data_IF_253598509900
#
_entry.id   IF_253598509900
#
_cell.length_a   1.000
_cell.length_b   1.000
_cell.length_c   1.000
_cell.angle_alpha   90.00
_cell.angle_beta   90.00
_cell.angle_gamma   90.00
#
_symmetry.space_group_name_H-M   'P 1'
#
loop_
_entity.id
_entity.type
_entity.pdbx_description
1 polymer ?
#
# COMPACT_ATOMS: atom_id res chain seq x y z
N UNK A 1 -23.56 -17.05 -9.47
CA UNK A 1 -23.00 -15.80 -10.14
C UNK A 1 -21.07 -15.41 -10.55
N UNK A 2 -21.37 -15.44 -9.15
CA UNK A 2 -19.57 -15.00 -8.98
C UNK A 2 -18.78 -16.87 -8.52
N UNK A 3 -19.22 -17.80 -9.18
CA UNK A 3 -18.86 -19.21 -8.73
C UNK A 3 -17.28 -19.49 -9.36
N UNK A 4 -17.22 -18.31 -10.51
CA UNK A 4 -15.79 -18.61 -11.49
C UNK A 4 -14.85 -17.90 -10.83
N UNK A 5 -13.90 -18.60 -10.40
CA UNK A 5 -12.91 -18.58 -9.60
C UNK A 5 -11.57 -17.34 -9.51
N UNK A 6 -11.66 -16.80 -10.41
CA UNK A 6 -10.51 -15.36 -11.25
C UNK A 6 -10.48 -14.70 -9.88
N UNK A 7 -9.54 -14.41 -9.50
CA UNK A 7 -9.02 -13.31 -8.74
C UNK A 7 -10.07 -11.92 -8.78
N UNK A 8 -9.84 -11.18 -9.72
CA UNK A 8 -11.12 -10.16 -10.19
C UNK A 8 -12.39 -10.66 -9.66
N UNK A 9 -12.96 -12.02 -10.07
CA UNK A 9 -14.02 -12.08 -9.50
C UNK A 9 -14.59 -12.13 -8.30
N UNK A 10 -13.26 -12.39 -7.46
CA UNK A 10 -13.53 -12.32 -5.80
C UNK A 10 -13.62 -10.84 -5.26
N UNK A 11 -12.56 -10.63 -6.06
CA UNK A 11 -12.51 -8.74 -5.45
C UNK A 11 -13.77 -8.02 -5.66
N UNK A 12 -14.58 -8.26 -6.95
CA UNK A 12 -15.89 -7.57 -7.17
C UNK A 12 -17.27 -8.51 -6.17
N UNK A 13 -16.73 -9.87 -6.06
CA UNK A 13 -17.70 -10.08 -4.55
C UNK A 13 -17.60 -9.60 -3.48
N UNK A 14 -16.19 -8.96 -3.06
CA UNK A 14 -15.73 -8.42 -1.79
C UNK A 14 -16.68 -7.30 -1.64
N UNK A 15 -16.24 -6.39 -3.42
CA UNK A 15 -16.73 -5.07 -2.84
C UNK A 15 -18.06 -5.25 -2.81
N UNK A 16 -19.27 -6.01 -3.25
CA UNK A 16 -20.58 -6.06 -3.88
C UNK A 16 -20.83 -6.34 -2.64
N UNK A 17 -20.37 -7.42 -1.51
CA UNK A 17 -20.97 -7.76 -0.11
C UNK A 17 -20.68 -6.29 0.57
N UNK A 18 -19.78 -5.57 0.33
CA UNK A 18 -19.07 -4.57 1.60
C UNK A 18 -20.63 -3.06 0.97
N UNK A 19 -20.80 -3.41 -0.67
CA UNK A 19 -21.63 -2.09 -0.73
C UNK A 19 -23.52 -2.76 0.09
N UNK A 20 -23.59 -4.18 0.00
CA UNK A 20 -24.67 -4.71 0.52
C UNK A 20 -24.86 -4.09 2.25
N UNK A 21 -23.44 -4.06 2.64
CA UNK A 21 -23.79 -3.76 4.09
C UNK A 21 -24.31 -1.85 4.30
N UNK A 22 -23.86 -1.30 3.18
CA UNK A 22 -24.29 0.33 3.33
C UNK A 22 -25.61 0.83 2.93
N UNK A 23 -26.64 -0.33 2.53
CA UNK A 23 -28.42 -0.22 2.28
C UNK A 23 -28.57 0.82 2.82
N UNK A 24 -29.63 1.42 2.84
CA UNK A 24 -30.13 2.33 3.67
C UNK A 24 -29.41 3.72 3.54
N UNK A 25 -28.12 4.23 3.19
CA UNK A 25 -27.33 5.65 2.68
C UNK A 25 -28.20 6.24 1.43
N UNK A 26 -28.53 7.47 1.80
CA UNK A 26 -28.88 8.07 1.33
C UNK A 26 -28.46 8.14 -0.55
N UNK A 27 -27.15 8.11 -0.83
CA UNK A 27 -26.33 8.14 -2.29
C UNK A 27 -26.60 6.60 -2.59
N UNK A 28 -26.84 5.71 -1.68
CA UNK A 28 -26.47 4.09 -2.45
C UNK A 28 -27.76 3.71 -3.03
N UNK A 29 -28.13 3.37 -4.39
CA UNK A 29 -29.62 2.82 -4.81
C UNK A 29 -29.27 0.98 -5.11
N UNK A 30 -29.94 0.09 -4.82
CA UNK A 30 -29.68 -1.36 -4.86
C UNK A 30 -31.05 -1.80 -5.36
N UNK A 31 -30.80 -2.44 -6.81
CA UNK A 31 -31.85 -2.94 -6.97
C UNK A 31 -31.36 -4.09 -7.68
N UNK A 32 -33.21 -5.05 -8.56
CA UNK A 32 -32.38 -6.18 -9.21
C UNK A 32 -34.03 -6.81 -9.46
N UNK A 33 -33.94 -7.89 -10.23
CA UNK A 33 -35.08 -8.51 -11.36
C UNK A 33 -35.41 -9.60 -9.79
N UNK A 34 -36.45 -10.03 -10.07
CA UNK A 34 -37.23 -11.21 -9.50
C UNK A 34 -37.60 -11.76 -10.77
N UNK A 35 -38.03 -13.29 -11.08
CA UNK A 35 -38.53 -14.33 -11.73
C UNK A 35 -38.71 -15.32 -10.97
N UNK A 36 -39.94 -15.80 -10.68
CA UNK A 36 -40.45 -17.14 -9.90
C UNK A 36 -39.90 -17.46 -8.63
N UNK A 37 -39.98 -15.88 -7.74
CA UNK A 37 -39.75 -15.90 -6.66
C UNK A 37 -38.36 -16.40 -6.66
N UNK A 38 -37.71 -15.87 -7.51
CA UNK A 38 -35.78 -16.10 -7.69
C UNK A 38 -35.36 -14.80 -8.15
N UNK A 39 -34.38 -14.14 -7.04
CA UNK A 39 -33.47 -12.87 -7.67
C UNK A 39 -32.78 -13.32 -8.82
N UNK A 40 -32.83 -12.88 -10.00
CA UNK A 40 -32.15 -13.23 -11.67
C UNK A 40 -31.14 -12.13 -11.57
N UNK A 41 -31.06 -11.02 -11.18
CA UNK A 41 -30.00 -10.06 -11.26
C UNK A 41 -29.84 -9.20 -10.18
N UNK A 42 -29.18 -8.22 -10.15
CA UNK A 42 -28.59 -7.67 -9.12
C UNK A 42 -28.26 -6.09 -9.74
N UNK A 43 -28.31 -4.61 -9.60
CA UNK A 43 -27.52 -3.68 -9.57
C UNK A 43 -27.33 -3.34 -8.60
N UNK A 44 -26.70 -2.23 -8.58
CA UNK A 44 -25.93 -1.42 -7.67
C UNK A 44 -25.24 -0.15 -8.11
N UNK A 45 -25.65 1.22 -7.68
CA UNK A 45 -25.16 2.43 -8.32
C UNK A 45 -24.91 3.63 -6.88
N UNK A 46 -24.11 4.05 -7.33
CA UNK A 46 -24.51 5.32 -6.26
C UNK A 46 -24.80 6.79 -6.80
N UNK A 47 -24.98 7.64 -6.98
CA UNK A 47 -25.12 8.83 -7.26
C UNK A 47 -24.11 10.51 -7.16
N UNK A 48 -23.91 10.71 -7.87
CA UNK A 48 -22.67 11.63 -7.82
C UNK A 48 -23.05 13.02 -8.68
N UNK A 49 -24.20 13.93 -8.38
CA UNK A 49 -24.83 15.39 -8.59
C UNK A 49 -26.00 14.82 -9.80
N UNK A 50 -25.44 15.00 -10.93
CA UNK A 50 -26.69 14.40 -11.86
C UNK A 50 -26.06 12.84 -12.71
N UNK A 51 -25.62 12.12 -11.92
CA UNK A 51 -25.03 10.81 -12.48
C UNK A 51 -25.44 9.79 -11.94
N UNK A 52 -25.78 9.21 -12.13
CA UNK A 52 -25.82 7.53 -11.46
C UNK A 52 -24.80 6.79 -11.84
N UNK A 53 -23.84 6.62 -10.69
CA UNK A 53 -22.43 5.92 -11.11
C UNK A 53 -23.22 4.08 -11.15
N UNK A 54 -23.13 3.41 -11.51
CA UNK A 54 -23.41 1.65 -11.98
C UNK A 54 -22.09 0.83 -11.76
N UNK A 55 -21.51 0.33 -10.19
CA UNK A 55 -20.52 -0.15 -10.07
C UNK A 55 -20.86 -1.59 -10.33
N UNK A 56 -22.04 -2.13 -9.97
CA UNK A 56 -22.41 -3.51 -10.18
C UNK A 56 -23.45 -3.96 -10.73
N UNK A 57 -23.52 -4.93 -11.90
CA UNK A 57 -24.21 -5.15 -12.77
C UNK A 57 -24.15 -6.48 -12.58
N UNK A 58 -25.03 -7.59 -11.97
CA UNK A 58 -24.90 -9.27 -12.38
C UNK A 58 -25.99 -9.63 -12.68
N UNK A 59 -26.10 -10.56 -13.74
CA UNK A 59 -27.47 -11.58 -13.85
C UNK A 59 -26.88 -13.31 -13.59
N UNK A 60 -28.00 -13.61 -13.49
CA UNK A 60 -27.58 -14.67 -13.93
C UNK A 60 -27.90 -15.52 -14.99
N UNK A 61 -27.17 -16.57 -15.35
CA UNK A 61 -27.23 -17.27 -16.56
C UNK A 61 -28.21 -17.97 -17.19
N UNK A 62 -28.53 -18.17 -18.40
CA UNK A 62 -29.82 -18.62 -18.84
C UNK A 62 -31.08 -18.04 -18.82
N UNK A 63 -31.09 -16.78 -18.47
CA UNK A 63 -32.09 -15.71 -18.75
C UNK A 63 -31.91 -15.04 -19.65
N UNK A 64 -32.09 -15.09 -20.90
CA UNK A 64 -32.36 -14.07 -22.08
C UNK A 64 -33.11 -12.89 -21.80
N UNK A 65 -31.99 -11.78 -22.14
CA UNK A 65 -32.32 -10.02 -22.09
C UNK A 65 -32.51 -9.80 -21.04
N UNK A 66 -32.00 -10.79 -19.41
CA UNK A 66 -31.95 -10.06 -18.35
C UNK A 66 -31.36 -9.22 -17.87
N UNK A 67 -30.32 -8.78 -18.13
CA UNK A 67 -29.63 -7.86 -18.50
C UNK A 67 -29.78 -6.56 -18.83
N UNK A 68 -30.29 -6.52 -20.70
CA UNK A 68 -30.34 -4.95 -20.89
C UNK A 68 -32.21 -4.78 -20.14
N UNK A 69 -32.69 -5.98 -19.63
CA UNK A 69 -34.15 -5.55 -18.64
C UNK A 69 -33.60 -4.83 -17.09
N UNK A 70 -32.46 -5.41 -16.97
CA UNK A 70 -32.00 -5.11 -15.20
C UNK A 70 -31.34 -3.21 -15.28
N UNK A 71 -31.14 -3.25 -16.54
CA UNK A 71 -30.33 -1.49 -16.80
C UNK A 71 -31.63 -1.04 -17.32
N UNK A 72 -32.40 -1.16 -18.15
CA UNK A 72 -34.04 -0.23 -18.12
C UNK A 72 -34.51 0.22 -16.99
N UNK A 73 -35.19 -0.69 -16.18
CA UNK A 73 -35.92 -0.80 -15.21
C UNK A 73 -34.92 -0.16 -14.05
N UNK A 74 -33.62 -0.39 -14.06
CA UNK A 74 -32.82 0.17 -12.57
C UNK A 74 -32.96 1.34 -12.83
N UNK A 75 -32.75 1.91 -14.29
CA UNK A 75 -33.03 3.46 -14.74
C UNK A 75 -33.91 4.28 -14.30
N UNK A 76 -35.31 3.05 -14.80
CA UNK A 76 -36.37 3.84 -14.76
C UNK A 76 -36.79 4.01 -13.42
N UNK A 77 -36.05 3.11 -12.00
CA UNK A 77 -36.59 3.68 -10.73
C UNK A 77 -35.64 4.50 -10.15
N UNK A 78 -34.49 4.64 -10.60
CA UNK A 78 -33.45 5.46 -10.13
C UNK A 78 -32.73 6.85 -10.99
N UNK A 79 -32.96 6.46 -11.74
CA UNK A 79 -32.92 7.64 -13.11
C UNK A 79 -33.78 8.72 -12.67
N UNK A 80 -34.09 9.53 -11.71
CA UNK A 80 -35.25 10.28 -11.38
C UNK A 80 -34.43 11.37 -10.64
N UNK A 81 -35.15 12.74 -10.32
CA UNK A 81 -34.81 13.81 -9.55
C UNK A 81 -33.67 14.67 -9.74
N UNK A 82 -33.30 14.47 -11.31
CA UNK A 82 -32.32 15.48 -11.61
C UNK A 82 -31.62 14.64 -12.27
N UNK A 83 -31.60 13.60 -11.80
CA UNK A 83 -30.70 12.21 -12.66
C UNK A 83 -30.48 12.63 -14.31
N UNK A 84 -29.49 13.06 -15.26
CA UNK A 84 -29.38 12.83 -15.99
C UNK A 84 -28.65 12.09 -16.94
N UNK A 85 -27.71 11.42 -16.42
CA UNK A 85 -26.82 11.00 -16.90
C UNK A 85 -26.76 8.92 -16.32
N UNK A 86 -26.95 7.70 -16.63
CA UNK A 86 -25.86 6.67 -16.62
C UNK A 86 -24.85 6.60 -16.62
N UNK A 87 -23.88 6.71 -15.82
CA UNK A 87 -23.02 6.04 -16.12
C UNK A 87 -22.25 4.54 -16.03
N UNK A 88 -22.08 3.53 -16.36
CA UNK A 88 -21.54 2.35 -16.50
C UNK A 88 -20.43 2.02 -16.37
N UNK A 89 -19.67 2.68 -15.96
CA UNK A 89 -17.80 2.47 -16.05
C UNK A 89 -17.28 2.07 -17.05
N UNK A 90 -16.11 1.58 -16.98
CA UNK A 90 -15.18 1.08 -18.11
C UNK A 90 -15.41 -0.27 -18.67
N UNK A 91 -15.26 -0.79 -19.75
CA UNK A 91 -15.19 -2.23 -19.89
C UNK A 91 -13.79 -3.02 -19.72
N UNK A 92 -13.22 -2.51 -18.55
CA UNK A 92 -11.91 -3.62 -18.23
C UNK A 92 -11.19 -3.94 -18.86
N UNK A 93 -11.33 -3.29 -20.66
CA UNK A 93 -10.63 -4.12 -21.52
C UNK A 93 -11.31 -5.33 -22.38
N UNK A 94 -12.35 -5.58 -21.66
CA UNK A 94 -13.28 -6.86 -22.62
C UNK A 94 -13.81 -6.55 -23.39
N UNK A 95 -13.71 -7.13 -24.73
CA UNK A 95 -14.34 -6.87 -25.72
C UNK A 95 -15.88 -7.47 -25.84
N UNK A 96 -16.00 -7.91 -25.02
CA UNK A 96 -18.45 -8.58 -24.98
C UNK A 96 -18.54 -7.34 -24.38
N UNK A 97 -18.18 -6.96 -23.18
CA UNK A 97 -18.49 -6.14 -22.23
C UNK A 97 -18.48 -4.76 -23.27
N UNK A 98 -17.41 -4.25 -23.76
CA UNK A 98 -17.36 -2.96 -24.81
C UNK A 98 -18.68 -3.00 -25.74
N UNK A 99 -18.67 -3.81 -26.56
CA UNK A 99 -19.69 -4.32 -26.99
C UNK A 99 -21.10 -3.92 -26.94
N UNK A 100 -21.83 -4.81 -25.56
CA UNK A 100 -22.68 -4.91 -25.05
C UNK A 100 -22.61 -3.26 -24.47
N UNK A 101 -21.93 -2.61 -23.98
CA UNK A 101 -22.35 -0.88 -23.22
C UNK A 101 -22.16 -0.10 -24.88
N UNK A 102 -21.46 -0.20 -25.98
CA UNK A 102 -21.77 0.40 -27.25
C UNK A 102 -22.95 0.71 -27.60
N UNK A 103 -23.88 -0.97 -27.44
CA UNK A 103 -24.94 -1.24 -28.06
C UNK A 103 -26.37 0.04 -27.70
N UNK A 104 -25.82 0.49 -26.01
CA UNK A 104 -26.86 1.77 -25.61
C UNK A 104 -26.44 2.69 -26.16
N UNK A 105 -25.62 3.48 -27.66
CA UNK A 105 -25.45 4.40 -28.21
C UNK A 105 -25.29 5.60 -27.04
N UNK A 106 -24.37 5.70 -26.23
CA UNK A 106 -23.89 6.58 -25.25
C UNK A 106 -23.75 7.95 -25.76
N UNK A 107 -24.18 8.69 -25.21
CA UNK A 107 -24.46 10.08 -25.46
C UNK A 107 -22.63 10.93 -25.63
N UNK A 108 -22.05 10.28 -24.00
CA UNK A 108 -20.83 10.47 -24.49
C UNK A 108 -19.35 9.42 -23.38
N UNK A 109 -18.61 9.50 -24.12
CA UNK A 109 -17.44 8.35 -23.68
C UNK A 109 -16.68 9.41 -22.77
N UNK A 110 -16.63 9.23 -21.57
CA UNK A 110 -15.83 9.99 -20.21
C UNK A 110 -14.74 9.64 -20.96
N UNK A 111 -13.11 10.00 -20.64
CA UNK A 111 -11.91 10.04 -20.77
C UNK A 111 -11.47 9.61 -19.29
N UNK A 112 -10.73 8.29 -19.63
CA UNK A 112 -10.12 8.46 -18.23
C UNK A 112 -8.57 7.65 -18.61
N UNK A 113 -7.91 9.07 -17.14
CA UNK A 113 -6.70 8.96 -17.25
C UNK A 113 -6.22 7.97 -16.32
N UNK A 114 -5.17 7.77 -16.64
CA UNK A 114 -4.54 6.65 -15.48
C UNK A 114 -3.06 7.86 -15.08
N UNK A 115 -2.69 7.79 -14.10
CA UNK A 115 -1.43 8.27 -13.63
C UNK A 115 -0.59 7.19 -13.07
N UNK A 116 0.80 7.20 -13.50
CA UNK A 116 2.09 6.39 -12.61
C UNK A 116 2.51 7.63 -11.90
N UNK A 117 2.24 7.42 -10.66
CA UNK A 117 3.04 8.18 -9.65
C UNK A 117 4.38 7.49 -9.53
N UNK A 118 5.07 8.26 -10.20
CA UNK A 118 6.90 7.72 -9.77
C UNK A 118 6.70 7.20 -8.21
N UNK A 119 7.46 5.99 -7.74
CA UNK A 119 8.31 5.72 -6.97
C UNK A 119 9.36 6.92 -6.53
N UNK A 120 9.33 7.33 -5.33
CA UNK A 120 9.84 8.29 -4.54
C UNK A 120 11.40 7.68 -4.52
N UNK A 121 12.02 6.95 -4.48
CA UNK A 121 12.89 6.00 -5.41
C UNK A 121 13.46 6.25 -6.90
N UNK A 122 12.43 6.47 -7.47
CA UNK A 122 13.15 6.18 -8.72
C UNK A 122 13.98 6.68 -9.90
N UNK A 123 14.47 8.23 -9.36
CA UNK A 123 15.40 8.81 -9.43
C UNK A 123 16.15 8.47 -9.36
N UNK A 124 16.49 7.96 -8.31
CA UNK A 124 17.96 7.35 -7.54
C UNK A 124 18.96 6.22 -8.45
N UNK A 125 20.20 6.58 -8.89
CA UNK A 125 20.41 5.22 -9.32
C UNK A 125 21.60 5.07 -8.49
N UNK A 126 21.85 6.05 -7.52
CA UNK A 126 22.73 4.72 -6.11
C UNK A 126 22.10 5.68 -4.69
N UNK A 127 22.32 4.89 -3.94
CA UNK A 127 22.30 5.29 -2.43
C UNK A 127 23.47 6.38 -1.92
N UNK A 128 22.96 7.78 -1.72
CA UNK A 128 22.96 8.64 -1.58
C UNK A 128 24.28 8.36 -0.26
N UNK A 129 25.59 9.21 0.40
CA UNK A 129 26.03 9.19 1.52
C UNK A 129 25.44 10.71 2.20
N UNK A 130 24.81 10.18 3.37
CA UNK A 130 24.77 11.18 4.71
C UNK A 130 25.45 11.26 6.01
N UNK A 131 26.08 12.47 5.88
CA UNK A 131 26.95 12.82 6.82
C UNK A 131 26.67 13.32 8.19
N UNK A 132 26.34 12.68 9.43
CA UNK A 132 26.02 13.45 10.52
C UNK A 132 27.07 14.07 11.31
N UNK A 133 26.91 13.98 12.79
CA UNK A 133 28.23 14.86 13.66
C UNK A 133 28.82 13.92 14.00
N UNK A 134 28.66 12.62 14.03
CA UNK A 134 29.24 11.33 14.57
C UNK A 134 29.28 10.30 13.57
N UNK A 135 28.47 10.10 12.57
CA UNK A 135 28.01 8.69 11.89
C UNK A 135 28.35 9.45 10.53
N UNK A 136 28.46 7.90 9.71
CA UNK A 136 28.46 8.26 8.12
C UNK A 136 27.05 7.27 7.80
N UNK A 137 26.19 7.47 6.89
CA UNK A 137 25.25 6.57 6.38
C UNK A 137 25.18 6.28 4.92
N UNK A 138 25.27 5.11 4.52
CA UNK A 138 25.73 4.98 2.94
C UNK A 138 25.16 3.68 2.48
N UNK A 139 25.98 3.43 1.34
CA UNK A 139 25.33 2.05 1.05
C UNK A 139 26.27 1.06 1.57
N UNK A 140 25.60 -0.23 1.74
CA UNK A 140 26.41 -1.32 2.28
C UNK A 140 27.11 -1.93 1.09
N UNK A 141 28.53 -2.30 1.73
CA UNK A 141 29.46 -2.70 0.72
C UNK A 141 29.89 -4.24 1.02
N UNK A 142 30.72 -4.76 0.37
CA UNK A 142 30.92 -6.50 1.10
C UNK A 142 31.79 -6.47 2.37
N UNK A 143 32.37 -5.21 3.10
CA UNK A 143 32.96 -5.16 3.88
C UNK A 143 32.46 -5.48 5.17
N UNK A 144 30.92 -4.89 4.70
CA UNK A 144 30.00 -4.84 5.84
C UNK A 144 29.31 -6.67 6.35
N UNK A 145 29.84 -7.03 5.46
CA UNK A 145 29.00 -8.39 5.43
C UNK A 145 29.30 -8.97 6.57
N UNK A 146 29.94 -9.26 7.53
CA UNK A 146 30.20 -10.02 9.07
C UNK A 146 29.38 -9.27 9.77
N UNK A 147 29.62 -7.80 9.80
CA UNK A 147 28.84 -7.37 10.87
C UNK A 147 27.52 -7.34 10.35
N UNK A 148 27.31 -7.19 9.06
CA UNK A 148 25.48 -7.00 8.88
C UNK A 148 25.47 -8.77 9.21
N UNK A 149 25.78 -9.55 8.49
CA UNK A 149 25.04 -10.61 9.04
C UNK A 149 24.97 -10.51 10.63
N UNK A 150 25.64 -10.46 11.59
CA UNK A 150 26.00 -10.86 12.95
C UNK A 150 24.55 -9.94 13.46
N UNK A 151 24.28 -8.72 12.90
CA UNK A 151 22.98 -7.78 13.00
C UNK A 151 21.72 -8.71 12.42
N UNK A 152 21.90 -9.01 11.63
CA UNK A 152 20.52 -10.01 11.41
C UNK A 152 20.50 -11.63 11.94
N UNK A 153 21.36 -11.98 11.97
CA UNK A 153 20.96 -13.06 12.96
C UNK A 153 21.18 -12.87 14.38
N UNK A 154 21.07 -11.86 14.91
CA UNK A 154 20.56 -11.87 16.55
C UNK A 154 19.38 -11.63 17.21
N UNK A 155 18.87 -12.66 17.83
CA UNK A 155 17.23 -13.37 17.68
C UNK A 155 17.04 -12.09 18.54
N UNK A 156 17.95 -11.54 19.58
CA UNK A 156 16.87 -10.40 20.25
C UNK A 156 16.98 -9.43 19.50
N UNK A 157 17.51 -8.73 18.85
CA UNK A 157 16.87 -7.77 17.34
C UNK A 157 15.55 -7.96 16.44
N UNK A 158 15.87 -9.38 16.30
CA UNK A 158 15.04 -9.94 15.29
C UNK A 158 13.47 -9.83 15.78
N UNK A 159 13.39 -10.17 17.40
CA UNK A 159 12.41 -10.02 17.90
C UNK A 159 11.71 -8.73 17.92
N UNK A 160 12.44 -7.42 17.84
CA UNK A 160 11.75 -6.14 17.53
C UNK A 160 11.74 -5.48 16.49
N UNK A 161 12.57 -6.14 15.21
CA UNK A 161 12.59 -5.54 13.76
C UNK A 161 11.20 -6.02 13.27
N UNK A 162 10.62 -7.23 13.65
CA UNK A 162 9.26 -7.68 13.21
C UNK A 162 9.30 -8.54 11.88
N UNK A 163 10.24 -8.35 11.02
CA UNK A 163 10.40 -9.16 10.06
C UNK A 163 11.90 -10.01 10.49
N UNK A 164 12.01 -11.60 10.25
CA UNK A 164 12.99 -12.15 10.14
C UNK A 164 13.06 -12.54 8.43
N UNK A 165 14.46 -12.25 8.02
CA UNK A 165 15.11 -12.55 6.59
C UNK A 165 15.29 -13.72 6.33
N UNK A 166 15.41 -14.60 7.19
CA UNK A 166 15.65 -16.27 7.55
C UNK A 166 14.28 -16.81 6.82
N UNK A 167 13.59 -16.48 6.90
CA UNK A 167 11.87 -17.01 6.54
C UNK A 167 11.87 -16.53 5.28
N UNK A 168 12.37 -15.96 4.33
CA UNK A 168 12.25 -16.33 2.74
C UNK A 168 13.69 -16.79 2.39
N UNK A 169 14.67 -17.07 2.86
CA UNK A 169 16.03 -17.63 2.82
C UNK A 169 15.45 -18.71 2.61
N UNK A 170 16.18 -19.51 0.84
CA UNK A 170 15.52 -20.56 0.44
C UNK A 170 16.68 -21.32 -0.39
N UNK A 171 18.29 -20.67 -0.14
CA UNK A 171 19.69 -21.18 -0.54
C UNK A 171 20.51 -21.88 0.58
N UNK A 172 21.62 -22.45 -0.20
CA UNK A 172 22.77 -22.99 0.67
C UNK A 172 23.44 -21.87 1.45
N UNK A 173 23.90 -20.48 0.76
CA UNK A 173 24.46 -19.13 0.83
C UNK A 173 24.01 -18.32 2.00
N UNK A 174 23.92 -18.80 2.93
CA UNK A 174 23.94 -17.29 4.09
C UNK A 174 24.09 -16.35 4.20
N UNK A 175 25.79 -16.68 3.58
CA UNK A 175 26.92 -15.22 3.94
C UNK A 175 26.45 -14.00 3.08
N UNK A 176 26.33 -14.27 1.71
CA UNK A 176 25.82 -13.00 0.77
C UNK A 176 24.08 -12.61 1.19
N UNK A 177 23.47 -13.68 1.64
CA UNK A 177 22.24 -12.85 1.63
C UNK A 177 21.47 -11.93 1.92
N UNK A 178 21.68 -11.60 3.17
CA UNK A 178 21.38 -10.33 3.84
C UNK A 178 21.86 -8.70 2.74
N UNK A 179 23.11 -9.26 2.38
CA UNK A 179 23.38 -7.86 1.55
C UNK A 179 22.65 -7.70 0.12
N UNK A 180 22.50 -9.04 -0.34
CA UNK A 180 21.57 -9.52 -1.98
C UNK A 180 20.42 -8.80 -1.82
N UNK A 181 19.91 -9.20 -0.47
CA UNK A 181 18.04 -8.69 -0.16
C UNK A 181 18.13 -7.43 -0.43
N UNK A 182 19.34 -6.20 0.27
CA UNK A 182 19.66 -4.91 0.50
C UNK A 182 19.71 -4.51 -0.93
N UNK A 183 20.08 -5.14 -1.34
CA UNK A 183 20.74 -4.65 -2.75
C UNK A 183 19.83 -5.13 -3.86
N UNK A 184 18.94 -6.08 -3.90
CA UNK A 184 17.85 -6.08 -4.48
C UNK A 184 16.31 -5.00 -4.05
N UNK A 185 15.96 -4.93 -2.92
CA UNK A 185 15.11 -3.95 -2.73
C UNK A 185 15.65 -2.79 -3.35
N UNK A 186 16.92 -2.11 -2.97
CA UNK A 186 16.83 -1.07 -4.11
C UNK A 186 16.62 -0.94 -5.29
N UNK A 187 17.69 -1.94 -5.89
CA UNK A 187 17.38 -2.17 -7.28
C UNK A 187 16.12 -2.21 -7.65
N UNK A 188 15.29 -2.88 -6.87
CA UNK A 188 13.47 -2.72 -7.54
C UNK A 188 12.88 -1.28 -6.52
N UNK A 189 13.61 -0.34 -5.78
CA UNK A 189 12.97 0.68 -5.64
C UNK A 189 12.05 0.07 -4.56
N UNK A 190 12.33 -0.64 -3.81
CA UNK A 190 11.13 -1.39 -2.78
C UNK A 190 11.36 -0.54 -1.25
N UNK A 191 12.47 -0.37 -1.14
CA UNK A 191 13.35 0.37 0.25
C UNK A 191 14.49 0.78 -0.05
N UNK A 192 15.22 1.52 0.77
CA UNK A 192 16.72 2.40 0.69
C UNK A 192 17.35 2.01 2.59
N UNK A 193 18.69 0.76 2.35
CA UNK A 193 18.89 0.84 3.36
C UNK A 193 20.18 1.71 3.66
N UNK A 194 20.57 2.41 4.77
CA UNK A 194 21.41 2.76 4.71
C UNK A 194 22.63 1.84 6.00
N UNK A 195 23.64 1.49 5.94
CA UNK A 195 24.49 1.33 6.80
C UNK A 195 25.24 2.58 7.63
N UNK A 196 24.66 2.13 8.83
CA UNK A 196 25.33 3.39 9.95
C UNK A 196 26.84 2.52 9.78
N UNK A 197 27.91 4.12 10.24
CA UNK A 197 28.59 4.15 9.86
C UNK A 197 29.36 4.91 11.53
N UNK A 198 30.44 4.31 12.50
CA UNK A 198 30.92 4.59 13.16
C UNK A 198 32.57 4.85 12.80
N UNK A 199 33.44 6.06 12.80
CA UNK A 199 34.86 5.59 12.36
C UNK A 199 34.76 4.44 11.59
N UNK A 200 34.43 4.62 10.03
CA UNK A 200 34.40 3.85 9.11
C UNK A 200 33.70 2.02 8.88
N UNK A 201 33.60 1.98 10.46
CA UNK A 201 33.20 0.52 10.91
C UNK A 201 30.96 0.38 10.89
N UNK A 202 31.20 -0.78 10.24
CA UNK A 202 29.56 -0.90 10.34
C UNK A 202 28.65 -1.10 11.10
N UNK A 203 28.06 -0.25 12.44
CA UNK A 203 27.50 -0.67 13.17
C UNK A 203 25.69 -0.59 13.80
N UNK A 204 25.27 -0.70 12.27
CA UNK A 204 23.94 -0.61 12.52
C UNK A 204 23.08 -0.42 11.21
N UNK A 205 22.01 -0.31 11.06
CA UNK A 205 20.74 -0.30 9.98
C UNK A 205 20.32 1.03 9.97
N UNK A 206 19.83 1.81 9.18
CA UNK A 206 18.89 2.60 8.94
C UNK A 206 18.08 2.92 7.48
N UNK A 207 17.09 2.47 7.45
CA UNK A 207 16.09 2.16 5.82
C UNK A 207 14.77 3.09 6.24
N UNK A 208 14.55 3.48 4.91
CA UNK A 208 12.87 3.76 4.41
C UNK A 208 12.65 2.75 3.53
N UNK A 209 11.10 2.45 3.91
CA UNK A 209 10.40 1.11 3.76
C UNK A 209 8.93 1.13 3.22
N UNK A 210 8.48 0.29 2.33
CA UNK A 210 6.61 0.55 2.38
C UNK A 210 6.62 1.88 1.97
N UNK A 211 7.10 2.57 0.81
CA UNK A 211 6.56 3.63 0.15
C UNK A 211 5.24 3.19 -0.28
N UNK A 212 4.53 4.55 0.29
CA UNK A 212 2.62 4.65 0.05
C UNK A 212 2.18 5.18 -1.25
N UNK A 213 3.18 5.48 -1.91
CA UNK A 213 2.52 5.99 -3.47
C UNK A 213 1.72 7.24 -3.19
N UNK A 214 1.82 8.03 -1.64
CA UNK A 214 0.82 9.34 -1.91
C UNK A 214 2.05 10.13 -0.98
N UNK A 215 3.69 9.85 -1.06
CA UNK A 215 4.75 10.61 -0.61
C UNK A 215 5.01 10.43 0.43
N UNK A 216 4.43 9.22 1.39
CA UNK A 216 5.10 8.63 2.74
C UNK A 216 6.15 7.35 2.58
N UNK A 217 6.64 7.37 3.73
CA UNK A 217 7.19 5.90 3.73
C UNK A 217 7.82 5.48 5.10
N UNK A 218 7.58 4.39 5.87
CA UNK A 218 8.20 3.79 6.76
C UNK A 218 9.27 3.28 7.01
N UNK A 219 10.33 3.94 8.28
CA UNK A 219 11.55 3.88 8.86
C UNK A 219 11.62 3.01 9.88
N UNK A 220 12.52 2.53 9.35
CA UNK A 220 13.04 1.39 10.72
C UNK A 220 14.71 1.48 11.10
N UNK A 221 15.05 1.50 12.41
CA UNK A 221 16.31 1.91 12.52
C UNK A 221 16.53 0.41 13.73
N UNK A 222 18.45 -0.30 13.30
CA UNK A 222 18.83 -0.88 14.28
C UNK A 222 20.11 -1.11 14.88
N UNK A 223 20.58 -1.08 15.60
CA UNK A 223 22.14 -0.96 16.42
C UNK A 223 22.40 -1.85 17.17
N UNK A 224 23.91 -2.39 16.65
CA UNK A 224 24.53 -3.56 17.23
C UNK A 224 24.53 -3.30 18.16
N UNK A 225 24.36 -4.23 19.39
CA UNK A 225 24.33 -4.67 20.87
C UNK A 225 25.41 -3.52 21.32
N UNK A 226 26.50 -3.71 21.25
CA UNK A 226 27.61 -3.20 21.75
C UNK A 226 27.76 -1.78 21.74
N UNK A 227 26.86 -1.34 20.58
CA UNK A 227 27.09 0.05 20.70
C UNK A 227 25.70 1.43 21.19
N UNK A 228 24.63 0.10 21.32
CA UNK A 228 23.43 0.65 22.32
C UNK A 228 23.48 1.83 22.79
N UNK A 229 22.49 2.15 23.28
CA UNK A 229 22.54 3.46 24.45
C UNK A 229 23.09 4.72 24.36
N UNK A 230 23.77 4.86 22.79
CA UNK A 230 24.94 5.95 22.81
C UNK A 230 24.37 6.98 22.13
N UNK A 231 23.14 6.48 21.39
CA UNK A 231 22.23 7.79 20.77
C UNK A 231 22.80 7.83 19.26
N UNK A 232 23.27 6.61 18.93
CA UNK A 232 23.60 6.82 17.15
C UNK A 232 22.49 6.23 16.77
N UNK A 233 21.36 5.29 16.96
CA UNK A 233 20.31 5.31 16.62
C UNK A 233 19.40 6.60 16.30
N UNK A 234 19.59 7.75 17.43
CA UNK A 234 18.42 8.07 17.45
C UNK A 234 19.28 9.76 15.95
N UNK A 235 20.40 9.23 16.10
CA UNK A 235 21.01 10.36 15.23
C UNK A 235 21.19 10.11 13.71
N UNK A 236 21.26 8.81 13.59
CA UNK A 236 20.42 7.93 12.33
C UNK A 236 19.55 8.46 11.55
N UNK A 237 18.28 8.17 12.59
CA UNK A 237 16.95 7.93 12.65
C UNK A 237 16.74 9.19 11.89
N UNK A 238 17.20 9.93 12.88
CA UNK A 238 16.67 11.40 12.47
C UNK A 238 17.54 12.36 10.99
N UNK A 239 18.84 11.80 10.53
CA UNK A 239 19.09 11.87 9.19
C UNK A 239 18.07 11.25 7.98
N UNK A 240 17.81 10.12 7.99
CA UNK A 240 17.06 9.79 7.27
C UNK A 240 15.88 9.77 7.50
N UNK A 241 15.17 10.22 8.23
CA UNK A 241 13.78 10.81 8.26
C UNK A 241 14.04 12.45 7.58
N UNK A 242 14.80 13.31 8.25
CA UNK A 242 14.81 14.50 7.47
C UNK A 242 15.49 14.73 5.88
N UNK A 243 16.04 13.44 5.60
CA UNK A 243 16.47 13.44 4.22
C UNK A 243 15.21 12.88 3.28
N UNK A 244 14.81 12.13 3.52
CA UNK A 244 13.27 11.84 3.28
C UNK A 244 12.23 13.19 3.10
N UNK A 245 11.98 13.31 3.94
CA UNK A 245 11.18 14.88 4.31
C UNK A 245 11.84 15.89 3.58
N UNK A 246 12.69 16.48 3.40
CA UNK A 246 13.14 17.33 2.53
C UNK A 246 14.43 17.46 1.01
N UNK A 247 14.81 16.23 1.33
CA UNK A 247 15.73 15.97 -0.17
C UNK A 247 14.74 15.17 -0.94
N UNK A 248 14.34 14.11 -0.58
CA UNK A 248 12.87 13.19 -1.39
C UNK A 248 11.59 13.91 -1.55
N UNK A 249 11.45 15.01 -0.59
CA UNK A 249 9.88 15.59 -0.67
C UNK A 249 9.06 14.86 -0.01
N UNK A 250 9.26 13.73 0.79
CA UNK A 250 8.14 13.10 1.15
C UNK A 250 7.15 13.87 1.90
N UNK A 251 5.89 13.71 2.35
CA UNK A 251 5.20 14.39 2.46
C UNK A 251 5.01 13.97 4.16
N UNK A 252 5.42 12.75 4.46
CA UNK A 252 5.26 12.31 5.81
C UNK A 252 6.76 10.96 6.01
N UNK A 253 7.18 10.85 7.19
CA UNK A 253 8.12 9.78 7.83
C UNK A 253 7.16 9.15 8.61
N UNK A 254 6.64 7.85 8.52
CA UNK A 254 5.62 7.14 9.43
C UNK A 254 6.94 5.74 10.21
N UNK A 255 6.61 5.74 11.39
CA UNK A 255 7.11 4.66 12.15
C UNK A 255 6.40 3.83 13.75
N UNK A 256 6.67 2.44 13.72
CA UNK A 256 6.36 1.89 14.84
C UNK A 256 6.84 1.22 15.69
N UNK A 257 6.61 0.92 17.03
CA UNK A 257 7.70 -0.22 17.71
C UNK A 257 6.63 -0.99 18.64
N UNK A 258 7.07 -1.78 19.07
CA UNK A 258 6.26 -2.96 19.86
C UNK A 258 5.89 -2.26 21.06
N UNK A 259 4.87 -1.79 22.15
CA UNK A 259 4.59 -1.68 23.00
C UNK A 259 5.71 -1.66 24.87
N UNK A 260 6.12 -3.49 24.35
CA UNK A 260 7.62 -3.57 25.19
C UNK A 260 8.67 -3.37 24.46
N UNK A 261 9.26 -2.22 23.76
CA UNK A 261 10.19 -2.16 23.18
C UNK A 261 10.52 -0.85 23.89
N UNK A 262 10.68 -0.55 24.88
CA UNK A 262 11.44 0.98 25.84
C UNK A 262 12.11 1.90 25.03
N UNK A 263 13.59 1.28 24.46
CA UNK A 263 14.59 1.57 23.88
C UNK A 263 14.03 2.27 22.21
N UNK A 264 13.19 1.32 21.78
CA UNK A 264 12.69 2.16 20.44
C UNK A 264 11.55 3.26 20.51
N UNK A 265 10.96 3.03 21.91
CA UNK A 265 9.63 3.81 22.62
C UNK A 265 10.31 5.33 22.52
N UNK A 266 11.79 5.38 23.94
CA UNK A 266 12.25 6.67 23.67
C UNK A 266 12.78 6.87 22.37
N UNK A 267 13.72 5.92 21.56
CA UNK A 267 14.04 6.66 20.22
C UNK A 267 13.19 7.43 19.28
N UNK A 268 12.13 7.09 19.62
CA UNK A 268 10.85 7.60 18.51
C UNK A 268 10.22 8.76 18.94
N UNK A 269 10.04 8.63 20.22
CA UNK A 269 9.47 9.95 21.01
C UNK A 269 10.13 11.07 21.03
N UNK A 270 11.91 10.87 20.78
CA UNK A 270 12.82 12.16 20.93
C UNK A 270 13.00 12.37 19.29
N UNK A 271 12.45 11.73 18.27
CA UNK A 271 12.80 12.04 16.66
C UNK A 271 10.96 12.68 15.88
N UNK A 272 10.02 12.15 16.84
CA UNK A 272 8.23 12.08 16.06
C UNK A 272 7.46 12.33 17.38
N UNK A 273 6.66 12.57 16.29
CA UNK A 273 5.39 12.68 17.28
C UNK A 273 4.57 11.25 17.55
N UNK A 274 4.08 10.84 18.50
CA UNK A 274 3.34 10.15 18.59
C UNK A 274 1.67 10.08 17.80
N UNK A 275 1.40 9.35 17.39
CA UNK A 275 -0.03 9.47 16.48
C UNK A 275 -1.13 8.57 17.09
N UNK A 276 -0.96 7.28 17.69
CA UNK A 276 -1.93 6.27 18.00
C UNK A 276 -1.22 5.60 18.77
N UNK A 277 -2.18 4.15 19.28
CA UNK A 277 -1.53 3.17 19.78
C UNK A 277 -2.75 2.11 19.52
N UNK A 278 -2.02 1.09 19.34
CA UNK A 278 -2.85 -0.61 18.96
C UNK A 278 -2.51 -1.10 20.69
N UNK A 279 -2.76 -2.33 20.48
CA UNK A 279 -2.83 -3.70 21.38
C UNK A 279 -1.18 -4.07 21.68
N UNK A 280 -0.87 -3.96 20.39
CA UNK A 280 0.63 -4.42 20.36
C UNK A 280 1.49 -3.03 19.89
N UNK A 281 1.36 -1.99 19.48
CA UNK A 281 2.00 -1.02 18.82
C UNK A 281 1.88 0.26 18.98
N UNK A 282 2.67 1.11 19.70
CA UNK A 282 2.72 2.34 19.19
C UNK A 282 3.09 3.43 17.94
N UNK A 283 2.62 4.14 17.65
CA UNK A 283 2.88 4.84 16.14
C UNK A 283 3.15 6.16 16.10
N UNK A 284 3.82 6.17 15.99
CA UNK A 284 4.77 7.49 15.13
C UNK A 284 4.86 8.37 13.92
N UNK A 285 5.05 9.56 14.10
CA UNK A 285 4.79 10.24 12.31
C UNK A 285 5.70 11.68 12.70
N UNK A 286 6.50 12.10 11.37
CA UNK A 286 7.20 12.95 11.50
C UNK A 286 6.76 14.01 9.92
N UNK A 287 6.20 14.90 10.13
CA UNK A 287 5.52 15.79 8.64
C UNK A 287 6.41 16.48 8.45
N UNK A 288 6.55 17.49 7.19
CA UNK A 288 7.16 18.19 7.14
C UNK A 288 6.66 19.68 7.96
#
# INVERSE_FOLDING_TARGET
>A
VFEKTSQSARQELALAKTMLRLTGVSWLYVGGMEYEGRLISIAMAERCGETLHVHIEKALYGYEGVYPATVQEFARCYAVDGVRYLNREDDAGDRGLRTSKLQYLPCKLAEKFCFDVKNELEDLDEIPTLKTERLTLSAFTDKDREAYNALCLDDERNKWWGYDYRTDWKGEDLDSYFLDVVREDFAKKRAINFAIRLDGKCIGEVLLYRFDGKGGAEEGCRIAPEYGGQGYGVEAFRAVAEWGLYQRHLGHVVAKCFKENDASYKMLSSCMRKKGEDEKFFYFNKEV
#
